data_IF_256844183757
#
_entry.id   IF_256844183757
#
_cell.length_a   1.000
_cell.length_b   1.000
_cell.length_c   1.000
_cell.angle_alpha   90.00
_cell.angle_beta   90.00
_cell.angle_gamma   90.00
#
_symmetry.space_group_name_H-M   'P 1'
#
loop_
_entity.id
_entity.type
_entity.pdbx_description
1 polymer ?
#
# COMPACT_ATOMS: atom_id res chain seq x y z
N UNK A 1 5.55 -8.26 -22.28
CA UNK A 1 5.74 -7.05 -21.20
C UNK A 1 5.05 -7.50 -20.13
N UNK A 2 5.64 -7.41 -18.89
CA UNK A 2 5.87 -8.35 -17.84
C UNK A 2 5.71 -7.15 -16.98
N UNK A 3 5.03 -6.25 -16.96
CA UNK A 3 5.63 -4.44 -15.88
C UNK A 3 4.99 -5.23 -14.49
N UNK A 4 5.89 -5.78 -13.82
CA UNK A 4 6.03 -5.57 -12.36
C UNK A 4 6.33 -4.60 -12.04
N UNK A 5 6.30 -3.53 -12.20
CA UNK A 5 6.64 -2.54 -11.41
C UNK A 5 6.02 -2.09 -10.27
N UNK A 6 7.22 -2.37 -9.09
CA UNK A 6 7.22 -1.69 -7.56
C UNK A 6 6.71 -0.60 -7.69
N UNK A 7 5.52 -0.19 -6.86
CA UNK A 7 4.94 1.53 -6.67
C UNK A 7 5.51 1.89 -5.76
N UNK A 8 5.62 2.96 -5.18
CA UNK A 8 5.92 3.61 -3.38
C UNK A 8 4.47 3.86 -3.11
N UNK A 9 3.48 3.71 -2.34
CA UNK A 9 2.18 4.18 -2.36
C UNK A 9 1.94 4.54 -1.14
N UNK A 10 1.58 5.74 -0.66
CA UNK A 10 1.19 6.53 0.43
C UNK A 10 -0.40 6.45 1.11
N UNK A 11 -0.22 6.08 2.14
CA UNK A 11 -1.59 6.15 2.91
C UNK A 11 -1.95 6.67 3.84
N UNK A 12 -3.27 7.32 3.87
CA UNK A 12 -3.11 8.36 4.95
C UNK A 12 -5.03 7.57 5.60
N UNK A 13 -4.70 7.52 6.81
CA UNK A 13 -5.27 6.94 8.08
C UNK A 13 -4.93 5.70 8.12
N UNK A 14 -4.77 5.14 9.26
CA UNK A 14 -4.29 3.93 9.81
C UNK A 14 -5.65 3.34 10.68
N UNK A 15 -6.62 3.30 9.95
CA UNK A 15 -8.40 2.75 10.20
C UNK A 15 -8.30 1.81 9.39
N UNK A 16 -9.45 0.91 9.75
CA UNK A 16 -9.79 -0.78 8.98
C UNK A 16 -9.81 -0.38 7.53
N UNK A 17 -10.09 0.53 7.01
CA UNK A 17 -9.81 0.48 5.44
C UNK A 17 -8.88 0.85 5.05
N UNK A 18 -7.90 1.71 6.24
CA UNK A 18 -6.42 2.22 5.07
C UNK A 18 -5.19 0.60 5.33
N UNK A 19 -5.67 0.07 6.46
CA UNK A 19 -5.04 -1.17 6.72
C UNK A 19 -5.04 -2.48 5.71
N UNK A 20 -6.66 -1.98 5.42
CA UNK A 20 -6.87 -3.33 4.42
C UNK A 20 -6.51 -2.98 2.71
N UNK A 21 -6.63 -1.86 2.48
CA UNK A 21 -5.86 -1.15 1.48
C UNK A 21 -4.36 -1.74 1.43
N UNK A 22 -3.56 -1.39 2.47
CA UNK A 22 -1.87 -1.70 2.89
C UNK A 22 -2.08 -2.81 2.62
N UNK A 23 -2.28 -3.77 3.22
CA UNK A 23 -2.41 -5.20 3.04
C UNK A 23 -2.08 -5.75 1.65
N UNK A 24 -3.51 -5.34 0.65
CA UNK A 24 -3.55 -5.78 -0.43
C UNK A 24 -2.38 -5.44 -1.37
N UNK A 25 -1.79 -4.00 -1.10
CA UNK A 25 -0.83 -3.54 -2.25
C UNK A 25 0.71 -3.99 -1.70
N UNK A 26 0.62 -4.03 -0.31
CA UNK A 26 2.28 -5.17 -0.24
C UNK A 26 2.06 -6.66 -0.53
N UNK A 27 0.76 -7.15 -0.42
CA UNK A 27 0.44 -8.33 -1.60
C UNK A 27 1.29 -8.34 -2.88
N UNK A 28 0.57 -7.65 -3.33
CA UNK A 28 0.95 -7.17 -4.51
C UNK A 28 2.42 -6.82 -4.81
N UNK A 29 3.02 -7.06 -3.81
CA UNK A 29 5.01 -6.35 -3.81
C UNK A 29 4.86 -5.42 -3.62
N UNK A 30 4.18 -4.11 -3.45
CA UNK A 30 4.61 -2.58 -3.67
C UNK A 30 5.20 -2.11 -2.36
N UNK A 31 5.67 -0.82 -2.39
CA UNK A 31 6.41 -0.82 -1.00
C UNK A 31 5.33 0.23 -0.42
N UNK A 32 5.24 0.11 0.82
CA UNK A 32 3.63 1.33 1.27
C UNK A 32 4.29 1.51 2.48
N UNK A 33 3.90 2.98 2.62
CA UNK A 33 3.81 3.79 3.82
C UNK A 33 2.98 4.62 4.27
N UNK A 34 2.54 3.87 5.95
CA UNK A 34 1.08 4.63 6.21
C UNK A 34 1.44 6.22 7.05
N UNK A 35 0.23 6.81 6.80
CA UNK A 35 0.91 8.25 7.75
C UNK A 35 -0.55 7.93 8.26
N UNK A 36 -0.78 8.82 10.06
CA UNK A 36 -1.88 9.11 10.56
C UNK A 36 -1.31 10.29 11.52
N UNK A 37 -2.53 11.20 11.99
CA UNK A 37 -2.18 11.90 13.03
C UNK A 37 -2.30 11.94 14.28
#
# INVERSE_FOLDING_TARGET
MTQNEKLNVGIIGAGAAGLSAAWEFVRAGHQVTIYEA
#
